data_IF_463688150145
#
_entry.id   IF_463688150145
#
_cell.length_a   1.000
_cell.length_b   1.000
_cell.length_c   1.000
_cell.angle_alpha   90.00
_cell.angle_beta   90.00
_cell.angle_gamma   90.00
#
_symmetry.space_group_name_H-M   'P 1'
#
loop_
_entity.id
_entity.type
_entity.pdbx_description
1 polymer ?
#
# COMPACT_ATOMS: atom_id res chain seq x y z
N UNK A 1 -18.30 -7.09 16.38
CA UNK A 1 -17.24 -6.36 17.54
C UNK A 1 -16.26 -4.92 16.59
N UNK A 2 -16.42 -4.18 17.06
CA UNK A 2 -15.66 -3.03 16.48
C UNK A 2 -14.02 -3.37 16.92
N UNK A 3 -13.41 -3.42 16.27
CA UNK A 3 -11.41 -3.77 16.52
C UNK A 3 -11.41 -2.68 15.48
N UNK A 4 -10.14 -1.98 16.33
CA UNK A 4 -8.88 -0.99 15.19
C UNK A 4 -7.69 -2.05 15.55
N UNK A 5 -6.65 -1.92 14.73
CA UNK A 5 -5.53 -2.53 14.85
C UNK A 5 -4.98 -1.56 13.69
N UNK A 6 -3.51 -1.21 14.20
CA UNK A 6 -2.83 -0.16 13.09
C UNK A 6 -1.19 -0.64 12.98
N UNK A 7 -0.68 -0.38 12.26
CA UNK A 7 1.32 -0.61 12.11
C UNK A 7 1.91 0.20 10.72
N UNK A 8 3.19 0.11 11.09
CA UNK A 8 4.25 0.65 10.37
C UNK A 8 4.88 -0.22 9.33
N UNK A 9 5.31 -0.07 8.18
CA UNK A 9 5.76 -0.93 7.37
C UNK A 9 6.82 0.40 6.43
N UNK A 10 8.13 -0.17 6.45
CA UNK A 10 8.82 0.87 5.38
C UNK A 10 10.26 -0.14 5.04
N UNK A 11 10.95 0.36 3.95
CA UNK A 11 11.63 -0.84 2.93
C UNK A 11 13.15 -0.85 3.60
N UNK A 12 13.26 -0.19 4.75
CA UNK A 12 14.67 0.18 5.33
C UNK A 12 14.33 -1.32 6.62
N UNK A 13 13.52 -1.06 7.36
CA UNK A 13 13.25 -1.99 8.69
C UNK A 13 12.31 -3.09 8.59
N UNK A 14 11.27 -2.86 7.24
CA UNK A 14 10.74 -4.28 6.74
C UNK A 14 11.15 -4.64 5.28
N UNK A 15 12.30 -4.44 4.65
CA UNK A 15 12.44 -4.32 3.59
C UNK A 15 11.67 -5.53 2.68
N UNK A 16 11.43 -7.17 3.58
CA UNK A 16 10.57 -8.08 3.17
C UNK A 16 9.41 -8.18 2.40
N UNK A 17 8.70 -6.63 3.19
CA UNK A 17 7.14 -6.06 2.69
C UNK A 17 7.42 -5.54 1.08
N UNK A 18 8.52 -4.37 0.90
CA UNK A 18 8.60 -3.89 0.00
C UNK A 18 9.57 -4.64 -1.45
N UNK A 19 8.54 -4.34 -2.29
CA UNK A 19 9.38 -5.21 -3.95
C UNK A 19 8.82 -4.41 -4.79
N UNK A 20 10.14 -4.14 -5.81
CA UNK A 20 9.94 -3.97 -6.97
C UNK A 20 8.88 -4.76 -8.29
N UNK A 21 8.16 -4.00 -8.12
CA UNK A 21 6.68 -5.01 -8.66
C UNK A 21 7.11 -4.63 -10.63
N UNK A 22 7.62 -6.09 -11.03
CA UNK A 22 7.95 -6.07 -12.21
C UNK A 22 6.69 -6.85 -12.90
N UNK A 23 5.59 -6.29 -13.67
CA UNK A 23 4.82 -7.01 -14.97
C UNK A 23 5.23 -8.09 -15.38
N UNK A 24 4.55 -9.14 -15.62
CA UNK A 24 4.64 -10.32 -16.45
C UNK A 24 5.57 -10.36 -17.77
N UNK A 25 5.14 -9.16 -18.43
CA UNK A 25 5.43 -8.75 -20.21
C UNK A 25 6.62 -7.57 -19.84
N UNK A 26 7.20 -7.01 -19.03
CA UNK A 26 8.14 -6.32 -18.92
C UNK A 26 9.76 -6.37 -17.80
N UNK A 27 10.47 -6.25 -18.44
CA UNK A 27 11.90 -6.24 -17.72
C UNK A 27 12.09 -5.55 -16.83
N UNK A 28 11.49 -4.49 -17.18
CA UNK A 28 11.30 -3.03 -16.25
C UNK A 28 10.70 -2.79 -14.75
N UNK A 29 11.06 -3.07 -13.60
CA UNK A 29 9.77 -2.41 -12.69
C UNK A 29 9.01 -1.44 -12.99
N UNK A 30 7.34 -1.67 -12.89
CA UNK A 30 6.40 -0.68 -12.89
C UNK A 30 6.15 0.03 -12.09
N UNK A 31 6.60 -0.12 -10.70
CA UNK A 31 6.34 0.55 -9.32
C UNK A 31 6.76 -0.36 -8.83
N UNK A 32 6.18 -0.30 -6.72
CA UNK A 32 6.53 -0.73 -5.82
C UNK A 32 4.94 -1.95 -5.06
N UNK A 33 5.55 -3.32 -5.38
CA UNK A 33 4.34 -3.86 -4.62
C UNK A 33 5.19 -3.65 -3.00
N UNK A 34 3.98 -3.42 -1.99
CA UNK A 34 4.20 -3.79 -0.78
C UNK A 34 2.80 -4.62 -0.11
N UNK A 35 3.78 -5.59 0.74
CA UNK A 35 2.47 -6.59 1.15
C UNK A 35 2.54 -6.28 2.63
N UNK A 36 1.53 -6.23 3.35
CA UNK A 36 1.53 -6.21 4.67
C UNK A 36 1.27 -7.66 5.26
N UNK A 37 1.75 -8.01 6.42
CA UNK A 37 0.89 -9.02 7.24
C UNK A 37 0.27 -8.38 8.23
N UNK A 38 -1.04 -8.75 8.23
CA UNK A 38 -1.50 -8.33 9.99
C UNK A 38 -2.39 -9.50 10.67
N UNK A 39 -1.84 -11.08 10.45
CA UNK A 39 -2.22 -12.04 11.06
C UNK A 39 -2.13 -11.85 12.87
N UNK A 40 -1.21 -10.85 13.44
CA UNK A 40 -1.35 -10.86 14.68
C UNK A 40 -2.07 -10.10 15.27
N UNK A 41 -3.16 -9.11 13.89
CA UNK A 41 -3.90 -8.34 14.37
C UNK A 41 -5.46 -9.19 15.23
N UNK A 42 -5.68 -10.07 15.23
CA UNK A 42 -6.52 -10.77 15.50
C UNK A 42 -8.25 -10.51 15.06
N UNK A 43 -8.06 -10.17 13.59
CA UNK A 43 -9.30 -10.06 12.62
C UNK A 43 -9.51 -11.45 12.61
N UNK A 44 -11.28 -11.39 12.96
CA UNK A 44 -11.60 -12.48 12.64
C UNK A 44 -12.97 -12.22 11.32
N UNK A 45 -12.99 -11.26 10.70
CA UNK A 45 -13.52 -11.07 9.16
C UNK A 45 -12.20 -9.84 8.59
N UNK A 46 -12.35 -9.94 6.98
CA UNK A 46 -11.80 -8.33 6.78
C UNK A 46 -11.75 -7.47 6.68
N UNK A 47 -11.42 -6.40 7.73
CA UNK A 47 -11.33 -5.38 7.85
C UNK A 47 -11.21 -4.20 6.88
N UNK A 48 -11.55 -2.57 7.05
CA UNK A 48 -11.61 -1.98 6.04
C UNK A 48 -9.75 -1.41 6.30
N UNK A 49 -9.12 -2.00 5.66
CA UNK A 49 -7.65 -1.08 5.49
C UNK A 49 -7.62 0.30 5.04
N UNK A 50 -6.84 1.56 5.80
CA UNK A 50 -6.53 2.39 5.08
C UNK A 50 -4.84 2.52 5.60
N UNK A 51 -4.53 3.48 4.41
CA UNK A 51 -3.03 3.58 4.34
C UNK A 51 -3.02 5.16 4.22
N UNK A 52 -1.30 5.63 4.59
CA UNK A 52 -0.82 6.65 4.78
C UNK A 52 0.26 6.46 4.20
N UNK A 53 1.30 6.91 3.04
CA UNK A 53 2.41 7.37 2.94
C UNK A 53 3.00 8.02 3.10
N UNK A 54 4.15 8.18 4.29
CA UNK A 54 4.81 9.37 5.31
C UNK A 54 6.45 9.41 4.41
N UNK A 55 6.97 10.05 4.48
CA UNK A 55 8.43 10.27 3.75
C UNK A 55 8.78 11.41 4.51
N UNK A 56 10.40 11.49 5.24
CA UNK A 56 11.38 12.52 5.67
C UNK A 56 11.91 13.28 4.33
N UNK A 57 12.19 12.78 3.64
CA UNK A 57 12.82 13.56 2.18
C UNK A 57 11.57 13.92 1.32
N UNK A 58 10.59 13.46 1.16
CA UNK A 58 9.63 14.11 0.41
C UNK A 58 9.40 13.63 -1.23
N UNK A 59 8.72 13.51 -2.21
CA UNK A 59 8.27 12.84 -2.96
C UNK A 59 6.98 11.82 -3.36
N UNK A 60 6.18 11.81 -2.15
CA UNK A 60 5.64 10.81 -1.96
C UNK A 60 3.81 11.40 -2.47
N UNK A 61 4.26 12.72 -2.43
CA UNK A 61 2.67 13.76 -3.44
C UNK A 61 3.08 13.10 -5.27
N UNK A 62 3.67 12.40 -5.52
CA UNK A 62 3.85 12.55 -6.96
C UNK A 62 3.12 10.75 -6.85
N UNK A 63 3.14 9.95 -5.66
CA UNK A 63 2.33 8.76 -5.99
C UNK A 63 1.07 8.63 -5.77
N UNK A 64 0.62 7.67 -6.94
CA UNK A 64 -0.80 7.12 -7.11
C UNK A 64 -0.51 5.30 -6.79
N UNK A 65 -1.80 5.02 -6.56
CA UNK A 65 -2.15 3.55 -5.81
C UNK A 65 -2.52 3.46 -4.52
N UNK A 66 -2.18 4.60 -3.91
CA UNK A 66 -2.39 4.77 -2.18
C UNK A 66 -3.76 3.82 -1.63
N UNK A 67 -4.45 4.62 -2.50
CA UNK A 67 -5.83 4.38 -1.96
C UNK A 67 -6.63 3.11 -2.39
N UNK A 68 -5.53 2.04 -3.36
CA UNK A 68 -5.79 0.94 -4.36
C UNK A 68 -5.67 -0.61 -3.29
N UNK A 69 -6.06 -0.66 -2.59
CA UNK A 69 -5.88 -1.93 -1.46
C UNK A 69 -6.13 -3.23 -2.55
N UNK A 70 -5.54 -4.70 -2.20
CA UNK A 70 -5.79 -5.30 -2.86
C UNK A 70 -5.55 -7.02 -2.43
N UNK A 71 -6.20 -7.65 -2.86
CA UNK A 71 -6.61 -9.03 -1.65
C UNK A 71 -6.45 -8.66 -0.37
N UNK A 72 -6.70 -7.99 0.21
CA UNK A 72 -7.68 -8.04 1.69
C UNK A 72 -8.45 -9.04 2.48
N UNK A 73 -7.79 -9.37 3.08
CA UNK A 73 -8.23 -10.59 3.96
C UNK A 73 -7.97 -10.24 5.72
N UNK A 74 -8.58 -10.82 6.28
CA UNK A 74 -8.07 -10.80 7.99
C UNK A 74 -6.89 -10.58 8.08
N UNK A 75 -5.91 -11.43 7.63
CA UNK A 75 -4.77 -11.99 7.75
C UNK A 75 -3.26 -10.77 6.76
N UNK A 76 -3.93 -9.29 6.27
CA UNK A 76 -3.37 -8.77 5.21
C UNK A 76 -3.93 -8.42 4.23
N UNK A 77 -3.13 -7.71 3.70
CA UNK A 77 -3.36 -7.26 2.17
C UNK A 77 -1.88 -6.03 1.29
N UNK A 78 -2.15 -6.08 -0.20
CA UNK A 78 -1.31 -5.62 -0.93
C UNK A 78 -1.75 -4.28 -1.56
N UNK A 79 -0.76 -3.91 -1.61
CA UNK A 79 -0.75 -2.29 -2.33
C UNK A 79 -0.01 -1.87 -3.56
N UNK A 80 0.06 -1.23 -4.33
CA UNK A 80 0.72 -1.47 -5.38
C UNK A 80 0.90 0.57 -5.56
N UNK A 81 2.32 0.77 -5.66
CA UNK A 81 2.48 2.22 -5.71
C UNK A 81 3.42 2.42 -7.09
N UNK A 82 3.22 3.42 -7.59
CA UNK A 82 3.74 3.94 -8.68
C UNK A 82 3.08 6.03 -9.15
N UNK A 83 4.66 6.07 -10.30
CA UNK A 83 3.95 7.57 -9.96
C UNK A 83 2.58 7.91 -10.84
N UNK A 84 2.30 9.25 -10.50
CA UNK A 84 1.41 9.73 -11.03
C UNK A 84 1.36 10.28 -12.48
N UNK A 85 2.24 10.14 -12.77
CA UNK A 85 2.75 10.62 -14.34
C UNK A 85 3.51 9.30 -14.90
N UNK A 86 2.60 9.15 -16.05
CA UNK A 86 3.78 8.38 -17.19
C UNK A 86 4.94 9.46 -17.34
N UNK A 87 6.12 9.07 -17.78
CA UNK A 87 7.31 9.50 -17.52
C UNK A 87 8.03 10.44 -18.16
N UNK A 88 7.14 11.47 -18.02
CA UNK A 88 8.04 12.37 -18.70
C UNK A 88 8.14 13.81 -17.80
N UNK A 89 8.33 13.39 -16.05
CA UNK A 89 8.29 14.59 -15.15
C UNK A 89 9.47 14.20 -14.22
N UNK A 90 9.85 13.11 -14.26
CA UNK A 90 11.26 12.42 -13.63
C UNK A 90 12.81 12.23 -14.40
N UNK A 91 13.62 12.64 -13.61
CA UNK A 91 14.94 12.78 -14.37
C UNK A 91 15.33 11.36 -14.89
N UNK A 92 15.68 11.14 -16.39
CA UNK A 92 15.84 10.40 -17.19
C UNK A 92 16.90 9.65 -16.59
N UNK A 93 17.02 8.15 -15.53
CA UNK A 93 18.41 7.93 -15.69
C UNK A 93 19.06 7.85 -16.67
N UNK A 94 19.92 8.40 -17.56
CA UNK A 94 21.17 8.45 -18.38
C UNK A 94 20.56 9.36 -19.91
N UNK A 95 20.95 8.87 -20.92
CA UNK A 95 21.00 9.65 -21.84
C UNK A 95 20.11 8.67 -22.73
N UNK A 96 18.84 7.80 -22.00
CA UNK A 96 18.26 7.00 -22.65
C UNK A 96 16.82 7.28 -23.13
N UNK A 97 16.36 8.01 -22.75
CA UNK A 97 14.51 8.79 -22.50
C UNK A 97 13.81 7.21 -21.96
N UNK A 98 14.79 6.35 -20.83
CA UNK A 98 13.26 5.49 -20.55
C UNK A 98 12.87 5.52 -19.30
N UNK A 99 11.59 5.15 -19.08
CA UNK A 99 10.98 5.16 -18.17
C UNK A 99 11.62 5.05 -16.67
N UNK A 100 11.53 5.84 -15.55
CA UNK A 100 12.14 5.80 -14.26
C UNK A 100 11.23 5.36 -13.90
N UNK A 101 10.93 4.29 -13.84
CA UNK A 101 9.57 3.60 -12.74
C UNK A 101 9.96 3.22 -11.69
N UNK A 102 9.20 3.89 -10.62
CA UNK A 102 9.28 3.86 -9.06
C UNK A 102 9.57 2.60 -8.73
N UNK A 103 10.81 2.82 -7.70
CA UNK A 103 11.43 1.33 -7.12
C UNK A 103 11.65 1.63 -6.02
N UNK A 104 11.89 0.55 -5.22
CA UNK A 104 12.11 0.26 -3.72
C UNK A 104 13.28 1.08 -3.04
N UNK A 105 14.34 1.35 -3.81
CA UNK A 105 15.61 2.28 -3.57
C UNK A 105 15.34 3.72 -3.76
N UNK A 106 14.40 3.90 -4.35
CA UNK A 106 13.70 5.43 -4.34
C UNK A 106 13.09 5.51 -2.80
N UNK A 107 12.44 4.73 -2.52
CA UNK A 107 11.32 4.76 -1.37
C UNK A 107 12.32 4.52 -0.08
N UNK A 108 13.33 3.98 -0.02
CA UNK A 108 14.38 3.90 0.73
C UNK A 108 15.16 5.26 0.89
N UNK A 109 15.90 5.58 -0.76
CA UNK A 109 16.21 7.00 -0.38
C UNK A 109 15.80 7.97 0.17
N UNK A 110 14.37 7.99 0.18
CA UNK A 110 13.52 9.53 0.67
C UNK A 110 13.07 9.07 1.49
N UNK A 111 13.53 7.74 2.61
CA UNK A 111 13.26 7.49 4.00
C UNK A 111 11.95 7.27 4.01
N UNK A 112 10.84 6.86 3.17
CA UNK A 112 8.96 6.35 3.29
C UNK A 112 9.52 5.46 4.05
N UNK A 113 8.16 5.62 4.65
CA UNK A 113 6.77 4.82 5.41
C UNK A 113 5.63 4.92 5.41
N UNK A 114 5.13 3.32 5.05
CA UNK A 114 3.63 3.43 4.90
C UNK A 114 3.55 3.19 6.35
N UNK A 115 2.09 4.08 6.96
CA UNK A 115 0.80 3.70 8.01
C UNK A 115 0.02 2.83 7.71
N UNK A 116 -0.75 1.86 7.97
CA UNK A 116 -1.79 1.65 8.01
C UNK A 116 -2.82 1.33 9.28
N UNK A 117 -4.13 1.45 8.86
CA UNK A 117 -5.23 1.03 9.93
C UNK A 117 -6.06 0.10 9.39
N UNK A 118 -6.47 -0.89 10.33
CA UNK A 118 -7.30 -1.65 9.87
C UNK A 118 -8.37 -1.76 10.88
N UNK A 119 -9.78 -1.71 10.37
CA UNK A 119 -10.82 -1.09 11.18
C UNK A 119 -12.01 -2.21 10.47
N UNK A 120 -12.32 -3.01 11.64
CA UNK A 120 -13.48 -4.11 11.69
C UNK A 120 -14.60 -3.43 12.52
N UNK A 121 -16.16 -3.73 11.37
CA UNK A 121 -17.27 -3.02 11.93
C UNK A 121 -17.88 -4.38 12.06
N UNK A 122 -19.30 -4.28 12.83
CA UNK A 122 -20.02 -4.67 12.79
C UNK A 122 -20.74 -4.43 11.69
N UNK A 123 -21.00 -4.81 10.53
CA UNK A 123 -21.98 -4.73 9.36
C UNK A 123 -23.49 -4.31 9.96
N UNK A 124 -23.75 -3.20 9.04
CA UNK A 124 -25.15 -2.73 9.31
C UNK A 124 -26.70 -3.66 9.27
N UNK A 125 -26.25 -4.89 8.76
CA UNK A 125 -27.15 -5.50 8.44
C UNK A 125 -27.66 -6.69 9.48
N UNK A 126 -26.39 -6.80 10.40
CA UNK A 126 -26.98 -7.72 11.29
C UNK A 126 -27.41 -6.80 12.52
N UNK A 127 -28.36 -6.18 12.29
CA UNK A 127 -29.77 -5.34 12.54
C UNK A 127 -30.76 -5.14 12.28
N UNK A 128 -31.33 -7.04 12.58
CA UNK A 128 -32.87 -6.52 12.32
C UNK A 128 -33.57 -8.10 12.73
N UNK A 129 -34.81 -8.05 13.41
CA UNK A 129 -35.29 -7.24 12.59
C UNK A 129 -36.78 -5.74 13.47
N UNK A 130 -37.02 -5.41 12.75
CA UNK A 130 -38.51 -4.33 13.18
C UNK A 130 -39.52 -5.84 13.58
N UNK A 131 -39.79 -5.42 15.24
CA UNK A 131 -40.83 -6.17 15.86
C UNK A 131 -42.17 -5.49 15.03
N UNK A 132 -42.64 -6.08 14.79
CA UNK A 132 -43.74 -5.63 14.45
C UNK A 132 -45.18 -5.46 15.11
N UNK A 133 -45.87 -4.43 15.59
CA UNK A 133 -46.90 -3.77 16.02
C UNK A 133 -48.22 -3.73 14.91
#
# INVERSE_FOLDING_TARGET
MFHIAQGVTDPITNAADWNDYLPATNTQPAGIRIDVDTSNCGFTSTPQYLISIEGVLGYHWYLSGQNSIYNATPTGFTVYLRWTDAPSDFPTIGVTNEPNSLRVATAVAKRWSMKWTGISTCPCSAASPKQGK
#
